data_IF_423519581335
#
_entry.id   IF_423519581335
#
_cell.length_a   1.000
_cell.length_b   1.000
_cell.length_c   1.000
_cell.angle_alpha   90.00
_cell.angle_beta   90.00
_cell.angle_gamma   90.00
#
_symmetry.space_group_name_H-M   'P 1'
#
loop_
_entity.id
_entity.type
_entity.pdbx_description
1 polymer ?
#
# COMPACT_ATOMS: atom_id res chain seq x y z
N UNK A 1 30.04 -21.30 8.91
CA UNK A 1 28.47 -20.98 8.25
C UNK A 1 28.65 -19.73 7.65
N UNK A 2 27.95 -19.70 6.21
CA UNK A 2 28.04 -19.04 5.44
C UNK A 2 26.87 -18.04 5.75
N UNK A 3 27.13 -16.85 5.20
CA UNK A 3 26.83 -15.33 5.91
C UNK A 3 25.73 -15.07 4.93
N UNK A 4 25.10 -14.72 5.36
CA UNK A 4 23.37 -14.40 4.84
C UNK A 4 23.84 -12.83 4.10
N UNK A 5 23.69 -13.31 2.93
CA UNK A 5 24.01 -11.91 1.56
C UNK A 5 22.37 -11.53 1.87
N UNK A 6 22.85 -9.89 1.91
CA UNK A 6 22.44 -8.79 2.07
C UNK A 6 21.54 -8.69 1.08
N UNK A 7 20.01 -9.85 1.08
CA UNK A 7 19.98 -9.73 -0.19
C UNK A 7 18.51 -9.08 -0.08
N UNK A 8 18.08 -8.36 -1.49
CA UNK A 8 17.21 -7.34 -1.11
C UNK A 8 15.87 -7.73 -1.17
N UNK A 9 15.47 -6.98 0.48
CA UNK A 9 14.01 -7.31 0.51
C UNK A 9 13.02 -7.17 -0.24
N UNK A 10 13.14 -6.67 -1.36
CA UNK A 10 11.70 -6.19 -2.26
C UNK A 10 11.32 -4.73 -2.00
N UNK A 11 10.34 -4.66 -2.93
CA UNK A 11 9.70 -2.67 -2.74
C UNK A 11 8.50 -3.11 -2.04
N UNK A 12 7.91 -4.27 -1.83
CA UNK A 12 6.56 -4.27 -0.71
C UNK A 12 7.15 -4.05 0.47
N UNK A 13 8.08 -4.90 1.32
CA UNK A 13 9.20 -4.82 2.60
C UNK A 13 9.43 -3.48 2.72
N UNK A 14 9.94 -2.58 1.87
CA UNK A 14 10.46 -1.47 1.86
C UNK A 14 9.31 -0.53 2.18
N UNK A 15 8.62 -0.10 1.48
CA UNK A 15 7.31 0.49 1.35
C UNK A 15 6.37 0.69 2.94
N UNK A 16 6.42 -0.73 2.86
CA UNK A 16 5.84 -1.02 4.64
C UNK A 16 6.71 -0.28 5.45
N UNK A 17 7.95 -0.19 5.81
CA UNK A 17 8.81 -0.11 6.51
C UNK A 17 8.97 1.41 6.36
N UNK A 18 9.04 2.08 4.96
CA UNK A 18 8.84 3.86 5.38
C UNK A 18 7.69 4.17 5.22
N UNK A 19 6.54 3.77 5.59
CA UNK A 19 4.88 3.67 5.96
C UNK A 19 5.15 4.03 7.62
N UNK A 20 5.80 2.97 8.33
CA UNK A 20 6.09 2.99 9.79
C UNK A 20 6.86 3.90 10.10
N UNK A 21 7.96 4.45 9.48
CA UNK A 21 9.03 5.45 9.58
C UNK A 21 8.01 6.81 9.52
N UNK A 22 7.35 7.41 8.61
CA UNK A 22 6.39 8.49 8.08
C UNK A 22 4.85 8.23 9.17
N UNK A 23 4.60 9.58 9.38
CA UNK A 23 3.26 9.81 9.99
C UNK A 23 2.30 10.04 8.48
N UNK A 24 1.81 8.49 8.31
CA UNK A 24 0.30 9.18 7.55
C UNK A 24 -0.33 8.85 8.39
N UNK A 25 -1.52 9.32 8.22
CA UNK A 25 -3.13 9.11 8.03
C UNK A 25 -3.66 7.76 8.23
N UNK A 26 -4.18 6.61 8.96
CA UNK A 26 -4.70 5.67 9.30
C UNK A 26 -5.26 5.22 8.13
N UNK A 27 -6.01 6.01 7.88
CA UNK A 27 -7.19 5.96 6.41
C UNK A 27 -6.10 5.74 5.07
N UNK A 28 -5.03 6.88 4.71
CA UNK A 28 -4.45 6.35 3.72
C UNK A 28 -3.26 5.75 4.18
N UNK A 29 -3.16 5.06 5.21
CA UNK A 29 -2.14 3.47 5.60
C UNK A 29 -2.86 2.70 5.33
N UNK A 30 -3.86 2.51 5.77
CA UNK A 30 -5.19 1.81 5.32
C UNK A 30 -5.47 0.75 3.75
N UNK A 31 -5.54 2.13 3.10
CA UNK A 31 -6.01 2.08 1.39
C UNK A 31 -4.68 1.82 1.07
N UNK A 32 -3.33 1.88 1.48
CA UNK A 32 -1.85 2.09 0.49
C UNK A 32 -1.60 0.39 1.23
N UNK A 33 -1.81 -0.06 1.98
CA UNK A 33 -1.95 -1.91 2.48
C UNK A 33 -2.16 -2.60 1.69
N UNK A 34 -4.01 -2.23 1.47
CA UNK A 34 -4.79 -2.96 0.42
C UNK A 34 -4.30 -2.92 -0.99
N UNK A 35 -3.78 -1.86 -1.50
CA UNK A 35 -3.22 -1.75 -3.04
C UNK A 35 -1.96 -2.92 -2.60
N UNK A 36 -1.08 -2.16 -1.82
CA UNK A 36 -0.05 -3.38 -1.64
C UNK A 36 -0.13 -5.10 -1.43
N UNK A 37 -1.35 -5.36 -1.14
CA UNK A 37 -1.60 -6.52 -0.66
C UNK A 37 -2.34 -6.80 -1.90
N UNK A 38 -3.07 -6.45 -3.25
CA UNK A 38 -3.31 -6.90 -4.38
C UNK A 38 -2.65 -7.35 -5.21
N UNK A 39 -1.32 -6.28 -5.14
CA UNK A 39 -0.28 -5.83 -6.26
C UNK A 39 0.56 -8.00 -5.63
N UNK A 40 0.92 -7.77 -4.04
CA UNK A 40 1.32 -9.08 -3.69
C UNK A 40 0.72 -10.17 -4.14
N UNK A 41 -0.30 -10.64 -4.44
CA UNK A 41 -1.01 -11.41 -4.30
C UNK A 41 -1.08 -11.96 -5.58
N UNK A 42 -1.37 -10.57 -7.00
CA UNK A 42 -1.00 -11.03 -7.94
C UNK A 42 0.58 -11.32 -8.32
N UNK A 43 1.54 -10.84 -8.01
CA UNK A 43 2.93 -11.32 -8.05
C UNK A 43 3.12 -12.45 -8.06
N UNK A 44 2.74 -13.08 -6.63
CA UNK A 44 2.84 -14.59 -5.98
C UNK A 44 2.39 -15.47 -6.81
N UNK A 45 1.36 -15.45 -7.68
CA UNK A 45 0.10 -16.26 -8.46
C UNK A 45 -0.93 -16.24 -7.40
N UNK A 46 -1.34 -16.03 -6.07
CA UNK A 46 -2.50 -16.35 -5.26
C UNK A 46 -3.62 -15.65 -6.21
N UNK A 47 -3.36 -14.57 -6.74
CA UNK A 47 -4.53 -14.00 -7.71
C UNK A 47 -4.26 -13.81 -8.88
N UNK A 48 -5.69 -14.21 -9.70
CA UNK A 48 -5.24 -14.30 -11.26
C UNK A 48 -4.71 -12.55 -11.88
N UNK A 49 -3.88 -12.22 -12.60
CA UNK A 49 -4.01 -10.98 -13.86
C UNK A 49 -5.08 -11.33 -14.50
N UNK A 50 -5.63 -9.88 -14.99
CA UNK A 50 -7.04 -9.77 -15.44
C UNK A 50 -6.78 -10.48 -17.18
N UNK A 51 -5.22 -10.21 -17.60
CA UNK A 51 -5.07 -11.38 -18.60
C UNK A 51 -5.64 -12.53 -18.41
N UNK A 52 -4.75 -13.19 -17.42
CA UNK A 52 -4.85 -14.39 -16.95
C UNK A 52 -6.32 -14.76 -16.72
N UNK A 53 -7.37 -14.55 -16.01
CA UNK A 53 -8.68 -14.41 -15.48
C UNK A 53 -9.33 -14.42 -16.95
N UNK A 54 -9.41 -13.24 -17.79
CA UNK A 54 -9.99 -13.38 -19.10
C UNK A 54 -9.88 -14.44 -20.21
N UNK A 55 -8.61 -15.32 -20.24
CA UNK A 55 -8.47 -16.18 -21.12
C UNK A 55 -8.91 -17.51 -20.27
N UNK A 56 -8.66 -17.82 -18.69
CA UNK A 56 -9.85 -18.30 -18.04
C UNK A 56 -11.14 -18.80 -18.16
N UNK A 57 -11.76 -17.48 -18.29
CA UNK A 57 -12.97 -17.34 -18.77
C UNK A 57 -13.33 -17.78 -20.39
N UNK A 58 -12.49 -17.24 -21.44
CA UNK A 58 -13.12 -17.41 -22.57
C UNK A 58 -13.05 -19.25 -22.75
N UNK A 59 -11.64 -19.75 -22.22
CA UNK A 59 -11.43 -20.90 -22.28
C UNK A 59 -12.29 -21.94 -21.64
N UNK A 60 -13.00 -21.70 -20.28
CA UNK A 60 -14.27 -22.08 -19.81
C UNK A 60 -15.47 -22.19 -20.25
N UNK A 61 -15.69 -21.47 -21.09
CA UNK A 61 -16.94 -20.81 -22.12
C UNK A 61 -17.74 -21.88 -23.09
N UNK A 62 -18.92 -22.29 -22.75
CA UNK A 62 -19.48 -23.36 -23.37
C UNK A 62 -19.46 -23.50 -24.82
N UNK A 63 -19.44 -22.01 -25.41
CA UNK A 63 -19.55 -21.99 -26.40
C UNK A 63 -17.61 -21.86 -27.55
N UNK A 64 -16.97 -22.05 -26.71
CA UNK A 64 -15.47 -21.43 -27.41
C UNK A 64 -14.74 -23.24 -27.48
N UNK A 65 -14.41 -23.17 -28.88
CA UNK A 65 -14.34 -24.66 -29.25
C UNK A 65 -12.81 -24.58 -29.34
N UNK A 66 -11.73 -23.51 -28.53
CA UNK A 66 -10.65 -24.50 -28.73
C UNK A 66 -9.60 -23.72 -29.89
N UNK A 67 -10.61 -23.61 -30.97
CA UNK A 67 -10.09 -22.91 -31.84
C UNK A 67 -9.11 -21.68 -32.13
N UNK A 68 -9.13 -21.03 -30.97
CA UNK A 68 -8.22 -19.56 -30.90
C UNK A 68 -9.14 -18.31 -31.82
N UNK A 69 -10.63 -18.59 -31.67
CA UNK A 69 -11.30 -18.08 -32.22
C UNK A 69 -12.08 -17.61 -31.23
N UNK A 70 -12.36 -16.26 -30.92
CA UNK A 70 -13.64 -15.97 -29.93
C UNK A 70 -14.85 -15.45 -30.71
N UNK A 71 -15.49 -16.24 -30.43
CA UNK A 71 -17.16 -15.74 -31.17
C UNK A 71 -17.84 -14.54 -30.62
N UNK A 72 -18.67 -13.55 -31.45
CA UNK A 72 -19.17 -12.81 -30.73
C UNK A 72 -20.29 -12.85 -29.73
N UNK A 73 -20.60 -13.67 -29.07
CA UNK A 73 -21.32 -14.05 -28.39
C UNK A 73 -20.64 -14.38 -26.83
N UNK A 74 -19.66 -14.85 -26.85
CA UNK A 74 -18.07 -15.33 -25.85
C UNK A 74 -17.63 -13.94 -25.70
N UNK A 75 -17.81 -13.10 -26.43
CA UNK A 75 -16.76 -11.99 -26.64
C UNK A 75 -17.85 -10.64 -25.78
N UNK A 76 -19.33 -10.84 -26.05
CA UNK A 76 -20.43 -9.96 -25.56
C UNK A 76 -20.26 -10.56 -23.84
N UNK A 77 -20.74 -11.48 -23.39
CA UNK A 77 -20.52 -12.26 -22.06
C UNK A 77 -19.23 -12.31 -21.23
N UNK A 78 -18.27 -12.22 -21.67
CA UNK A 78 -16.80 -11.37 -21.34
C UNK A 78 -17.39 -10.25 -20.86
N UNK A 79 -17.56 -9.26 -22.09
CA UNK A 79 -17.77 -7.78 -21.77
C UNK A 79 -18.84 -7.82 -20.02
N UNK A 80 -19.96 -8.36 -20.33
CA UNK A 80 -20.79 -8.01 -19.29
C UNK A 80 -20.38 -9.19 -18.04
N UNK A 81 -19.32 -9.68 -17.83
CA UNK A 81 -18.65 -10.21 -16.47
C UNK A 81 -18.13 -8.91 -16.29
N UNK A 82 -17.07 -8.12 -17.25
CA UNK A 82 -16.17 -7.09 -17.01
C UNK A 82 -16.56 -5.99 -16.50
N UNK A 83 -17.86 -5.94 -16.77
CA UNK A 83 -19.00 -4.68 -16.33
C UNK A 83 -19.73 -5.18 -15.26
N UNK A 84 -19.84 -6.66 -14.82
CA UNK A 84 -20.23 -6.75 -13.40
C UNK A 84 -19.25 -6.73 -11.97
N UNK A 85 -17.77 -7.03 -12.65
CA UNK A 85 -16.58 -6.65 -11.96
C UNK A 85 -16.34 -5.26 -11.40
N UNK A 86 -16.59 -4.57 -12.37
CA UNK A 86 -16.78 -2.85 -12.31
C UNK A 86 -17.33 -2.49 -10.79
N UNK A 87 -18.76 -2.70 -11.97
CA UNK A 87 -19.80 -2.34 -10.83
C UNK A 87 -19.72 -2.71 -9.41
N UNK A 88 -19.03 -3.56 -8.98
CA UNK A 88 -18.63 -4.01 -7.68
C UNK A 88 -19.94 -5.03 -6.93
N UNK A 89 -20.37 -5.66 -8.38
CA UNK A 89 -21.34 -6.91 -8.17
C UNK A 89 -21.23 -7.77 -8.01
N UNK A 90 -19.54 -8.38 -8.34
CA UNK A 90 -18.91 -9.73 -8.29
C UNK A 90 -18.76 -10.43 -6.81
N UNK A 91 -18.94 -9.41 -6.17
CA UNK A 91 -18.99 -10.04 -4.44
C UNK A 91 -20.28 -11.41 -4.44
N UNK A 92 -21.03 -11.74 -5.53
CA UNK A 92 -22.03 -12.46 -5.13
C UNK A 92 -21.74 -13.48 -6.09
N UNK A 93 -20.09 -13.91 -6.14
CA UNK A 93 -20.08 -15.39 -7.02
C UNK A 93 -18.24 -15.51 -7.18
N UNK A 94 -18.29 -16.33 -6.55
CA UNK A 94 -16.72 -16.93 -7.05
C UNK A 94 -15.89 -16.66 -7.83
N UNK A 95 -16.00 -14.85 -7.99
CA UNK A 95 -14.89 -14.28 -9.61
C UNK A 95 -13.70 -14.44 -8.87
N UNK A 96 -13.02 -15.38 -9.49
CA UNK A 96 -11.51 -15.75 -9.65
C UNK A 96 -10.35 -14.29 -9.70
N UNK A 97 -11.06 -12.96 -10.16
CA UNK A 97 -10.44 -12.32 -10.09
C UNK A 97 -9.75 -11.12 -9.23
N UNK A 98 -10.87 -11.42 -8.01
CA UNK A 98 -11.06 -10.12 -7.01
C UNK A 98 -11.35 -10.78 -5.41
N UNK A 99 -11.89 -11.89 -5.63
CA UNK A 99 -12.12 -13.15 -4.21
C UNK A 99 -12.66 -12.33 -3.29
N UNK A 100 -13.91 -11.36 -3.56
CA UNK A 100 -14.77 -10.72 -2.85
C UNK A 100 -13.50 -9.64 -1.96
N UNK A 101 -12.22 -9.58 -1.75
CA UNK A 101 -11.58 -9.01 -0.49
C UNK A 101 -10.75 -7.64 -0.99
N UNK A 102 -11.22 -7.08 -2.22
CA UNK A 102 -10.36 -5.70 -2.62
C UNK A 102 -11.41 -4.93 -2.84
N UNK A 103 -12.08 -4.11 -2.25
CA UNK A 103 -12.63 -3.17 -2.52
C UNK A 103 -12.12 -1.25 -2.34
N UNK A 104 -11.30 -1.24 -3.64
CA UNK A 104 -11.15 0.46 -3.88
C UNK A 104 -12.35 1.32 -3.32
N UNK A 105 -13.32 1.22 -2.40
CA UNK A 105 -13.54 2.54 -2.27
C UNK A 105 -12.61 3.37 -0.79
N UNK A 106 -12.49 3.84 -1.09
CA UNK A 106 -11.59 5.06 0.12
C UNK A 106 -12.32 5.27 1.87
N UNK A 107 -13.51 4.55 1.96
CA UNK A 107 -13.91 4.33 2.78
C UNK A 107 -14.75 3.02 3.19
N UNK A 108 -13.22 2.41 3.50
CA UNK A 108 -13.54 1.10 4.62
C UNK A 108 -12.40 2.05 5.74
N UNK A 109 -12.94 2.85 6.43
CA UNK A 109 -12.41 3.05 7.94
C UNK A 109 -11.85 1.95 8.43
N UNK A 110 -10.27 2.10 8.71
CA UNK A 110 -9.48 1.02 9.77
C UNK A 110 -10.64 0.75 10.71
N UNK A 111 -10.35 -0.76 10.92
CA UNK A 111 -11.47 -0.85 11.95
C UNK A 111 -10.91 -0.73 14.03
N UNK A 112 -11.58 -0.35 14.40
CA UNK A 112 -11.62 0.79 15.75
C UNK A 112 -10.16 -0.23 16.42
N UNK A 113 -9.99 -1.38 16.39
CA UNK A 113 -9.02 -2.06 16.75
C UNK A 113 -7.81 -1.88 15.98
N UNK A 114 -7.66 -1.61 14.75
CA UNK A 114 -6.14 -0.66 14.25
C UNK A 114 -5.86 0.56 14.57
N UNK A 115 -6.62 1.48 14.31
CA UNK A 115 -6.71 2.86 15.15
C UNK A 115 -6.03 2.86 16.42
N UNK A 116 -6.85 2.06 17.46
CA UNK A 116 -5.91 1.76 18.94
C UNK A 116 -4.58 1.74 18.89
N UNK A 117 -4.01 0.38 17.85
CA UNK A 117 -3.20 0.32 17.69
C UNK A 117 -1.91 1.29 17.09
N UNK A 118 -2.62 1.93 16.12
CA UNK A 118 -1.46 2.60 15.59
C UNK A 118 -1.66 3.90 16.38
N UNK A 119 -2.35 4.72 17.46
CA UNK A 119 -2.50 5.40 18.76
C UNK A 119 -1.24 4.85 19.29
N UNK A 120 -1.26 3.35 20.12
CA UNK A 120 -0.07 2.74 21.07
C UNK A 120 1.07 2.66 20.64
N UNK A 121 1.06 2.34 19.16
CA UNK A 121 2.67 2.64 18.55
C UNK A 121 3.03 3.74 18.38
N UNK A 122 2.31 4.96 18.15
CA UNK A 122 2.97 6.35 18.14
C UNK A 122 3.23 6.73 19.40
N UNK A 123 2.32 6.30 20.97
CA UNK A 123 2.90 6.98 21.90
C UNK A 123 4.45 6.27 22.42
N UNK A 124 4.30 4.81 21.87
CA UNK A 124 5.64 3.76 22.45
C UNK A 124 6.76 4.78 21.54
N UNK A 125 7.13 5.16 20.17
CA UNK A 125 7.51 6.11 19.41
C UNK A 125 8.00 6.96 20.24
N UNK A 126 7.03 7.88 20.54
CA UNK A 126 7.27 8.93 21.28
C UNK A 126 8.02 8.96 22.66
N UNK A 127 7.49 8.05 23.50
CA UNK A 127 8.29 8.05 24.82
C UNK A 127 9.61 7.11 24.24
N UNK A 128 9.90 6.61 23.46
CA UNK A 128 11.09 5.66 23.26
C UNK A 128 12.29 7.17 22.87
N UNK A 129 11.72 7.88 21.97
CA UNK A 129 12.70 9.05 21.32
C UNK A 129 13.09 9.91 22.33
N UNK A 130 11.76 10.48 23.41
CA UNK A 130 12.73 11.47 24.80
C UNK A 130 13.15 10.33 25.64
N UNK A 131 13.19 9.36 25.84
CA UNK A 131 13.84 8.57 26.82
C UNK A 131 15.27 8.51 26.22
N UNK A 132 15.66 8.13 24.64
CA UNK A 132 17.11 8.45 24.03
C UNK A 132 17.58 9.78 24.32
N UNK A 133 16.58 11.00 23.95
CA UNK A 133 16.86 12.09 24.08
C UNK A 133 17.57 12.50 25.58
N UNK A 134 17.23 12.25 26.59
CA UNK A 134 16.97 12.12 28.11
C UNK A 134 18.36 11.54 28.04
N UNK A 135 18.73 10.38 27.77
CA UNK A 135 19.76 9.77 28.29
C UNK A 135 20.99 9.90 27.24
N UNK A 136 20.74 11.02 26.16
CA UNK A 136 21.87 11.51 25.59
C UNK A 136 21.94 13.00 26.24
N UNK A 137 21.27 13.67 26.85
CA UNK A 137 21.38 14.86 27.82
C UNK A 137 22.06 14.85 29.19
N UNK A 138 22.40 13.45 29.41
CA UNK A 138 22.55 12.96 30.74
C UNK A 138 23.85 12.52 30.89
N UNK A 139 24.43 12.94 29.84
CA UNK A 139 26.67 13.22 29.42
C UNK A 139 26.98 11.65 30.30
N UNK A 140 27.13 10.55 29.38
CA UNK A 140 27.93 9.64 28.85
C UNK A 140 28.64 9.39 27.81
N UNK A 141 29.74 10.27 27.01
CA UNK A 141 30.55 9.99 25.44
C UNK A 141 31.43 8.98 26.12
N UNK A 142 31.15 8.11 24.79
CA UNK A 142 32.64 7.58 23.87
C UNK A 142 32.23 7.35 22.71
N UNK A 143 32.85 8.19 22.28
CA UNK A 143 32.96 8.08 20.59
C UNK A 143 33.09 7.04 19.38
N UNK A 144 32.74 6.71 18.61
CA UNK A 144 33.05 6.80 17.14
C UNK A 144 32.42 6.00 16.02
N UNK A 145 31.79 6.68 15.08
CA UNK A 145 32.09 7.44 14.30
C UNK A 145 31.53 8.23 13.35
N UNK A 146 31.44 9.43 12.97
CA UNK A 146 30.82 9.92 11.79
C UNK A 146 29.90 9.30 10.81
N UNK A 147 29.47 8.96 10.33
CA UNK A 147 28.51 9.36 9.23
C UNK A 147 27.04 9.90 8.82
N UNK A 148 26.61 10.72 8.54
CA UNK A 148 25.44 11.19 8.07
C UNK A 148 23.99 11.43 8.71
N UNK A 149 24.18 12.50 9.65
CA UNK A 149 22.56 13.13 10.79
C UNK A 149 22.67 14.71 10.34
N UNK A 150 23.49 15.46 9.41
CA UNK A 150 23.43 16.71 9.18
C UNK A 150 22.49 17.35 8.20
N UNK A 151 21.69 16.58 7.94
CA UNK A 151 20.69 16.66 6.58
C UNK A 151 19.06 17.19 7.12
N UNK A 152 19.13 16.99 8.33
CA UNK A 152 17.53 16.98 8.77
C UNK A 152 16.84 18.21 9.22
N UNK A 153 18.19 18.79 10.01
CA UNK A 153 17.41 20.19 10.86
C UNK A 153 17.60 21.19 9.46
N UNK A 154 18.54 21.28 8.15
CA UNK A 154 18.21 22.48 7.22
C UNK A 154 17.28 22.41 6.43
N UNK A 155 16.41 21.76 6.31
CA UNK A 155 14.81 21.30 5.69
C UNK A 155 14.17 22.12 6.01
N UNK A 156 13.51 22.15 7.78
CA UNK A 156 12.53 22.69 8.05
C UNK A 156 12.62 24.11 7.92
N UNK A 157 13.82 25.01 7.90
CA UNK A 157 13.88 26.27 8.10
C UNK A 157 13.38 26.67 6.03
N UNK A 158 13.47 26.13 5.20
CA UNK A 158 13.76 26.05 4.26
C UNK A 158 11.95 26.24 3.33
N UNK A 159 11.32 25.13 4.15
CA UNK A 159 9.92 24.90 3.99
C UNK A 159 8.70 25.99 4.60
N UNK A 160 9.20 26.26 5.72
CA UNK A 160 8.04 27.67 6.55
C UNK A 160 8.07 28.73 5.56
N UNK A 161 8.91 29.01 4.86
CA UNK A 161 9.04 30.40 4.26
C UNK A 161 8.17 30.14 2.45
N UNK A 162 7.20 28.80 2.45
CA UNK A 162 6.47 28.75 1.27
C UNK A 162 4.58 29.10 1.48
N UNK A 163 4.72 29.40 2.90
CA UNK A 163 3.30 29.56 2.91
C UNK A 163 2.62 30.72 3.56
N UNK A 164 3.21 32.09 3.09
CA UNK A 164 2.65 33.66 3.38
C UNK A 164 2.99 34.10 2.12
N UNK A 165 2.15 33.63 0.92
CA UNK A 165 1.02 34.69 0.35
C UNK A 165 0.03 33.94 0.12
N UNK A 166 -1.23 34.04 -0.15
CA UNK A 166 -2.00 34.34 -0.92
C UNK A 166 -3.52 35.21 -0.12
N UNK A 167 -3.41 35.84 0.49
CA UNK A 167 -4.55 37.02 0.79
C UNK A 167 -4.06 38.16 0.34
N UNK A 168 -4.21 39.03 -0.70
CA UNK A 168 -4.78 40.33 -1.18
C UNK A 168 -5.85 40.18 -2.01
N UNK A 169 -7.12 40.92 -1.81
CA UNK A 169 -7.89 40.64 -2.25
C UNK A 169 -8.76 40.95 -3.70
N UNK A 170 -9.90 40.88 -3.68
CA UNK A 170 -10.39 41.53 -5.07
C UNK A 170 -11.77 41.77 -4.21
N UNK A 171 -12.62 42.92 -4.55
CA UNK A 171 -13.38 43.81 -3.60
C UNK A 171 -14.98 43.04 -3.95
#
# INVERSE_FOLDING_TARGET
MPLLEDSFPGLIPLIRHYMNMTEVDPNTAFSIHQYLKLIGKRASGELPTAASWMRQYIMNHPDYKHDSVVSAKVASDLMNECLAVTSGQSDVTENPLLRGTFSSRTAAHPPAATLSAHASLHERRVQSAISLSALAASGEVLIEHECGSEALLSEKAHNASFHLLENDGVS
#
